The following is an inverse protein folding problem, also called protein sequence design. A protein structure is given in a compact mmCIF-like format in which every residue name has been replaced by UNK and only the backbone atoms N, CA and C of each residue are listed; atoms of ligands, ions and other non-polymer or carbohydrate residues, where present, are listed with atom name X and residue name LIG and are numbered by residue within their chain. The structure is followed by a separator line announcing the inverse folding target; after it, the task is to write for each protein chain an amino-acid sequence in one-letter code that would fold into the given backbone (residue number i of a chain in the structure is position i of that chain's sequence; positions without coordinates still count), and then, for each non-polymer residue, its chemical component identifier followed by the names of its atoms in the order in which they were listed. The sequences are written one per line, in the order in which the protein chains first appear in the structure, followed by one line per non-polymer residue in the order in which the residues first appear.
data_IF_941820551202
#
_entry.id   IF_941820551202
#
_cell.length_a   1.000
_cell.length_b   1.000
_cell.length_c   1.000
_cell.angle_alpha   90.00
_cell.angle_beta   90.00
_cell.angle_gamma   90.00
#
_symmetry.space_group_name_H-M   'P 1'
#
loop_
_entity.id
_entity.type
_entity.pdbx_description
1 polymer ?
#
# COMPACT_ATOMS: atom_id res chain seq x y z
N UNK A 1 2.21 11.77 -6.60
CA UNK A 1 3.49 10.94 -5.65
C UNK A 1 1.90 9.29 -6.15
N UNK A 2 3.08 8.52 -6.80
CA UNK A 2 2.09 7.07 -6.49
C UNK A 2 2.38 6.18 -5.04
N UNK A 3 1.85 5.21 -4.96
CA UNK A 3 1.45 4.36 -3.84
C UNK A 3 1.17 3.25 -4.04
N UNK A 4 1.97 2.19 -4.31
CA UNK A 4 1.57 0.82 -3.62
C UNK A 4 1.05 0.18 -2.61
N UNK A 5 -0.23 -0.03 -3.10
CA UNK A 5 -0.82 -0.77 -2.21
C UNK A 5 -1.08 -2.02 -2.26
N UNK A 6 -0.98 -2.94 -0.81
CA UNK A 6 -1.32 -4.84 -1.10
C UNK A 6 -2.47 -4.74 -0.47
N UNK A 7 -2.94 -6.10 -1.02
CA UNK A 7 -4.48 -6.43 -0.29
C UNK A 7 -4.27 -7.48 1.16
N UNK A 8 -4.40 -7.32 2.02
CA UNK A 8 -4.25 -7.76 3.09
C UNK A 8 -5.62 -8.34 3.91
N UNK A 9 -5.45 -9.72 4.51
CA UNK A 9 -6.83 -9.75 5.20
C UNK A 9 -6.62 -8.93 6.72
N UNK A 10 -7.91 -8.59 6.92
CA UNK A 10 -8.16 -8.29 8.69
C UNK A 10 -8.56 -9.25 9.15
N UNK A 11 -7.38 -9.54 10.39
CA UNK A 11 -7.78 -10.70 10.91
C UNK A 11 -9.70 -10.23 12.32
N UNK A 12 -9.73 -9.52 12.30
CA UNK A 12 -11.00 -9.02 13.11
C UNK A 12 -12.52 -9.81 12.33
N UNK A 13 -12.66 -10.64 12.27
CA UNK A 13 -13.74 -11.80 12.63
C UNK A 13 -15.04 -11.85 11.60
N UNK A 14 -14.52 -10.77 10.28
CA UNK A 14 -15.36 -10.67 9.44
C UNK A 14 -14.61 -10.56 8.30
N UNK A 15 -14.43 -11.26 6.42
CA UNK A 15 -13.94 -11.42 5.63
C UNK A 15 -13.50 -9.84 4.85
N UNK A 16 -12.57 -8.71 5.57
CA UNK A 16 -12.85 -7.92 5.26
C UNK A 16 -11.23 -7.32 4.65
N UNK A 17 -11.40 -7.60 3.64
CA UNK A 17 -9.67 -6.99 3.10
C UNK A 17 -9.92 -5.39 3.07
N UNK A 18 -8.21 -5.40 3.98
CA UNK A 18 -7.41 -4.01 3.51
C UNK A 18 -6.69 -3.30 2.59
N UNK A 19 -6.37 -2.57 2.09
CA UNK A 19 -5.55 -1.98 1.16
C UNK A 19 -4.66 -1.49 1.93
N UNK A 20 -3.17 -2.02 2.24
CA UNK A 20 -2.35 -1.69 3.37
C UNK A 20 -0.96 -0.95 1.90
N UNK A 21 -0.81 0.02 2.44
CA UNK A 21 0.94 0.93 1.49
C UNK A 21 2.17 -0.26 2.21
N UNK A 22 2.59 -0.63 0.70
CA UNK A 22 3.71 -0.97 0.81
C UNK A 22 4.79 -0.91 0.27
N UNK A 23 4.61 0.40 -0.75
CA UNK A 23 5.74 1.03 -1.29
C UNK A 23 5.25 2.80 -1.68
N UNK A 24 5.73 3.58 -1.53
CA UNK A 24 5.49 5.01 -2.45
C UNK A 24 6.85 5.55 -3.03
N UNK A 25 6.24 5.83 -4.04
CA UNK A 25 7.18 6.63 -5.56
C UNK A 25 6.82 7.52 -6.43
N UNK A 26 7.94 8.97 -6.33
CA UNK A 26 7.60 9.35 -7.55
C UNK A 26 7.26 8.85 -8.88
N UNK A 27 7.69 7.86 -9.38
CA UNK A 27 7.93 7.30 -10.40
C UNK A 27 6.96 6.19 -10.49
N UNK A 28 5.92 5.92 -11.35
CA UNK A 28 4.88 5.02 -11.38
C UNK A 28 5.02 4.04 -11.98
N UNK A 29 6.48 3.52 -13.24
CA UNK A 29 7.26 2.57 -13.70
C UNK A 29 7.46 1.60 -12.73
N UNK A 30 8.50 2.10 -12.00
CA UNK A 30 9.23 1.35 -10.47
C UNK A 30 8.13 0.48 -9.62
N UNK A 31 6.65 0.96 -9.47
CA UNK A 31 6.00 0.08 -8.76
C UNK A 31 5.11 -0.46 -9.59
N UNK A 32 5.37 -0.24 -11.17
CA UNK A 32 4.53 -1.03 -12.36
C UNK A 32 5.61 -2.57 -12.43
N UNK A 33 6.68 -2.14 -12.40
CA UNK A 33 7.69 -3.50 -12.19
C UNK A 33 7.58 -4.42 -10.88
N UNK A 34 7.70 -3.36 -9.62
CA UNK A 34 7.43 -4.43 -8.29
C UNK A 34 6.04 -5.10 -8.10
N UNK A 35 4.85 -4.32 -9.16
CA UNK A 35 3.85 -5.23 -8.96
C UNK A 35 3.50 -6.48 -10.00
N UNK A 36 4.14 -6.62 -11.14
CA UNK A 36 4.33 -7.57 -11.89
C UNK A 36 5.26 -8.30 -11.43
N UNK A 37 6.30 -8.01 -10.92
CA UNK A 37 6.88 -9.26 -10.23
C UNK A 37 6.48 -10.22 -8.78
N UNK A 38 5.19 -9.43 -8.53
CA UNK A 38 5.07 -10.23 -6.94
C UNK A 38 3.63 -11.48 -7.80
N UNK A 39 3.68 -12.43 -6.82
CA UNK A 39 2.64 -13.52 -7.79
C UNK A 39 1.54 -13.41 -7.36
N UNK A 40 0.41 -12.28 -6.77
CA UNK A 40 -0.18 -12.08 -6.61
C UNK A 40 -0.78 -10.70 -7.30
N UNK A 41 -0.35 -10.41 -8.78
CA UNK A 41 -0.71 -9.37 -8.94
C UNK A 41 -1.86 -8.62 -8.84
N UNK A 42 -3.39 -9.57 -9.00
CA UNK A 42 -4.70 -8.87 -8.38
C UNK A 42 -4.96 -8.49 -7.13
N UNK A 43 -3.68 -8.50 -6.21
CA UNK A 43 -3.76 -8.11 -5.03
C UNK A 43 -3.23 -7.09 -4.34
N UNK A 44 -2.72 -5.98 -5.34
CA UNK A 44 -1.60 -5.34 -5.46
C UNK A 44 -2.24 -4.24 -6.38
N UNK A 45 -2.07 -2.88 -5.83
CA UNK A 45 -2.93 -2.03 -6.58
C UNK A 45 -1.83 -0.11 -6.42
N UNK A 46 -1.88 0.49 -7.78
CA UNK A 46 -1.28 1.59 -7.88
C UNK A 46 -1.98 2.73 -7.60
N UNK A 47 -2.13 3.33 -6.52
CA UNK A 47 -3.04 4.60 -6.11
C UNK A 47 -2.07 6.08 -6.49
N UNK A 48 -2.23 6.87 -7.13
CA UNK A 48 -2.19 8.47 -6.57
C UNK A 48 -2.36 8.85 -5.40
N UNK A 49 -1.24 9.30 -4.65
CA UNK A 49 -1.91 9.66 -4.00
C UNK A 49 -1.74 11.26 -4.17
N UNK A 50 -2.64 12.45 -3.34
CA UNK A 50 -2.79 13.56 -3.53
C UNK A 50 -1.89 13.91 -2.00
N UNK A 51 -0.44 14.55 -2.47
CA UNK A 51 0.57 14.71 -1.06
C UNK A 51 1.92 14.70 -1.42
N UNK A 52 2.53 15.26 -0.62
CA UNK A 52 4.29 15.46 -0.15
C UNK A 52 4.69 13.70 -0.32
N UNK A 53 5.63 13.35 -0.68
CA UNK A 53 6.44 12.28 0.14
C UNK A 53 5.94 12.03 1.66
N UNK A 54 6.27 12.90 2.28
CA UNK A 54 6.07 13.10 3.75
C UNK A 54 4.53 13.00 4.13
N UNK A 55 3.18 13.15 3.70
CA UNK A 55 1.71 12.93 3.62
C UNK A 55 1.94 11.50 4.04
N UNK A 56 2.47 10.82 2.61
CA UNK A 56 2.29 9.38 2.02
C UNK A 56 3.00 8.52 3.04
N UNK A 57 4.67 8.98 3.59
CA UNK A 57 5.03 8.24 4.64
C UNK A 57 4.27 8.55 6.06
N UNK A 58 3.57 9.58 6.60
CA UNK A 58 2.82 9.72 7.95
C UNK A 58 1.79 8.81 7.67
N UNK A 59 0.97 8.62 6.43
CA UNK A 59 -0.11 7.37 6.39
C UNK A 59 0.40 6.28 6.60
N UNK A 60 1.63 5.86 6.14
CA UNK A 60 1.97 4.48 5.83
C UNK A 60 2.49 4.36 7.61
N UNK A 61 2.92 5.00 8.30
CA UNK A 61 3.47 4.90 9.84
C UNK A 61 2.27 4.78 10.10
N UNK A 62 1.75 5.70 10.38
CA UNK A 62 0.04 5.57 11.07
C UNK A 62 -0.98 4.30 10.67
N UNK A 63 -0.45 3.35 9.68
CA UNK A 63 -0.86 1.90 9.20
C UNK A 63 0.06 1.28 10.19
N UNK A 64 1.24 1.54 10.10
CA UNK A 64 1.88 0.34 10.71
C UNK A 64 2.47 0.49 11.83
N UNK A 65 1.67 1.18 12.82
CA UNK A 65 1.92 1.46 14.00
C UNK A 65 0.02 1.11 14.87
N UNK A 66 -0.58 1.01 13.70
CA UNK A 66 -1.83 0.37 14.70
C UNK A 66 -1.79 -1.22 14.32
N UNK A 67 -0.82 -1.97 14.30
CA UNK A 67 -0.33 -3.32 14.62
C UNK A 67 -0.01 -3.76 16.27
N UNK A 68 0.41 -2.71 17.05
CA UNK A 68 1.38 -2.58 18.01
C UNK A 68 0.13 -2.31 19.94
N UNK A 69 -1.33 -3.03 19.10
CA UNK A 69 -2.38 -2.55 20.32
C UNK A 69 -3.06 -3.78 20.71
#
# INVERSE_FOLDING_TARGET
MYVLEHRVPCQTGRWRHRWQAAAICGKVDLLRKIRDAQPDADHWRIVMAPGSCEDALRRNEAMAYRKAG
#
